data_IF_006902262603
#
_entry.id   IF_006902262603
#
_cell.length_a   1.000
_cell.length_b   1.000
_cell.length_c   1.000
_cell.angle_alpha   90.00
_cell.angle_beta   90.00
_cell.angle_gamma   90.00
#
_symmetry.space_group_name_H-M   'P 1'
#
loop_
_entity.id
_entity.type
_entity.pdbx_description
1 polymer ?
#
# COMPACT_ATOMS: atom_id res chain seq x y z
N UNK A 1 -4.11 -11.81 -6.93
CA UNK A 1 -3.58 -10.56 -6.12
C UNK A 1 -4.64 -9.98 -5.50
N UNK A 2 -4.92 -9.51 -4.04
CA UNK A 2 -5.17 -8.65 -3.74
C UNK A 2 -5.53 -7.43 -4.06
N UNK A 3 -6.35 -6.17 -4.27
CA UNK A 3 -6.28 -4.82 -4.39
C UNK A 3 -7.05 -4.21 -3.80
N UNK A 4 -6.41 -2.64 -3.10
CA UNK A 4 -7.26 -1.85 -2.43
C UNK A 4 -6.89 -0.73 -2.96
N UNK A 5 -8.14 0.60 -3.02
CA UNK A 5 -7.91 1.89 -2.76
C UNK A 5 -7.80 1.94 -1.99
N UNK A 6 -6.72 3.23 -1.53
CA UNK A 6 -6.47 3.97 -0.18
C UNK A 6 -6.76 5.85 -0.47
N UNK A 7 -7.00 6.48 0.13
CA UNK A 7 -6.77 7.27 0.55
C UNK A 7 -5.47 8.20 0.40
N UNK A 8 -4.83 7.61 1.82
CA UNK A 8 -3.53 7.92 2.24
C UNK A 8 -2.62 6.91 2.48
N UNK A 9 -1.55 6.60 0.83
CA UNK A 9 -0.92 5.14 1.21
C UNK A 9 -0.14 5.50 2.42
N UNK A 10 1.17 6.99 2.39
CA UNK A 10 1.66 6.85 2.68
C UNK A 10 1.72 6.41 4.64
N UNK A 11 0.79 7.07 5.32
CA UNK A 11 -0.36 7.06 6.60
C UNK A 11 -0.54 5.54 6.48
N UNK A 12 -0.93 5.02 5.76
CA UNK A 12 -1.35 3.99 6.11
C UNK A 12 -0.39 2.70 6.05
N UNK A 13 0.75 2.79 5.46
CA UNK A 13 1.98 1.59 5.24
C UNK A 13 3.09 2.29 6.57
N UNK A 14 2.79 3.77 6.86
CA UNK A 14 3.61 3.88 8.72
C UNK A 14 2.53 3.14 9.49
N UNK A 15 1.19 3.14 9.56
CA UNK A 15 0.44 2.30 10.60
C UNK A 15 0.55 0.83 10.88
N UNK A 16 0.70 0.67 9.77
CA UNK A 16 1.08 -0.90 9.13
C UNK A 16 2.50 -1.52 9.59
N UNK A 17 3.16 -0.58 9.19
CA UNK A 17 4.62 -0.99 10.06
C UNK A 17 4.67 -1.21 11.12
N UNK A 18 3.74 -0.27 11.76
CA UNK A 18 4.00 -0.05 13.56
C UNK A 18 3.04 -1.47 13.76
N UNK A 19 2.33 -2.17 13.23
CA UNK A 19 1.87 -3.25 14.20
C UNK A 19 2.60 -4.71 13.56
N UNK A 20 3.17 -4.44 12.69
CA UNK A 20 4.71 -5.87 12.02
C UNK A 20 4.03 -6.12 11.11
N UNK A 21 3.48 -5.78 10.09
CA UNK A 21 2.64 -6.07 8.74
C UNK A 21 4.19 -5.67 7.89
N UNK A 22 3.97 -7.22 6.93
CA UNK A 22 5.50 -7.26 5.99
C UNK A 22 5.30 -6.45 4.62
N UNK A 23 6.26 -5.47 4.50
CA UNK A 23 6.02 -4.35 3.61
C UNK A 23 6.92 -4.93 2.82
N UNK A 24 6.70 -5.17 1.24
CA UNK A 24 7.50 -5.11 0.27
C UNK A 24 8.29 -3.99 -0.04
N UNK A 25 9.71 -4.34 -0.57
CA UNK A 25 10.78 -3.06 -0.52
C UNK A 25 9.86 -2.28 -2.01
N UNK A 26 9.56 -2.69 -2.88
CA UNK A 26 9.07 -2.39 -3.97
C UNK A 26 8.30 -1.22 -3.74
N UNK A 27 8.20 0.00 -4.20
CA UNK A 27 6.90 0.40 -4.20
C UNK A 27 7.21 1.95 -5.60
N UNK A 28 5.73 2.07 -5.99
CA UNK A 28 5.61 3.10 -7.29
C UNK A 28 5.19 4.16 -7.06
N UNK A 29 5.73 5.39 -7.26
CA UNK A 29 5.33 6.67 -7.02
C UNK A 29 4.95 7.49 -8.72
N UNK A 30 3.97 7.48 -8.71
CA UNK A 30 3.70 7.68 -10.47
C UNK A 30 2.77 9.08 -10.14
N UNK A 31 2.72 10.12 -11.54
CA UNK A 31 1.68 10.57 -11.80
C UNK A 31 0.15 10.50 -11.68
N UNK A 32 0.00 9.01 -11.98
CA UNK A 32 -1.07 8.55 -12.10
C UNK A 32 -1.81 7.89 -10.97
N UNK A 33 -1.04 7.40 -10.13
CA UNK A 33 -0.92 6.43 -8.66
C UNK A 33 0.24 6.24 -7.90
N UNK A 34 0.41 5.82 -6.82
CA UNK A 34 0.98 5.51 -5.88
C UNK A 34 0.36 3.98 -5.82
N UNK A 35 1.60 3.14 -5.80
CA UNK A 35 1.43 1.48 -5.58
C UNK A 35 2.24 1.22 -4.48
N UNK A 36 1.93 0.47 -3.51
CA UNK A 36 2.84 -0.58 -2.69
C UNK A 36 2.17 -2.02 -2.30
N UNK A 37 2.88 -3.14 -1.94
CA UNK A 37 2.40 -4.27 -1.67
C UNK A 37 3.03 -4.79 -0.35
N UNK A 38 1.98 -5.04 0.50
CA UNK A 38 2.28 -5.89 1.63
C UNK A 38 1.96 -7.01 1.89
N UNK A 39 2.48 -7.69 2.72
CA UNK A 39 1.81 -9.39 2.99
C UNK A 39 0.98 -9.89 4.01
N UNK A 40 -0.01 -10.44 4.04
CA UNK A 40 -0.68 -10.93 4.85
C UNK A 40 0.13 -11.90 5.81
N UNK A 41 -0.28 -12.18 6.85
CA UNK A 41 -0.07 -13.37 7.71
C UNK A 41 0.05 -14.82 7.00
N UNK A 42 -0.47 -15.20 6.22
CA UNK A 42 -0.30 -15.91 5.10
C UNK A 42 0.65 -16.13 4.17
N UNK A 43 1.10 -14.89 4.29
CA UNK A 43 2.05 -14.63 3.10
C UNK A 43 1.72 -14.47 1.94
N UNK A 44 0.57 -14.24 1.93
CA UNK A 44 -0.37 -13.63 0.21
C UNK A 44 -0.01 -12.17 -0.06
N UNK A 45 0.55 -11.75 -1.21
CA UNK A 45 0.62 -10.41 -1.66
C UNK A 45 -0.70 -9.64 -1.69
N UNK A 46 -0.77 -8.14 -1.10
CA UNK A 46 -1.53 -7.76 -1.21
C UNK A 46 -1.36 -6.28 -2.06
N UNK A 47 -1.82 -5.18 -2.48
CA UNK A 47 -1.39 -4.28 -3.65
C UNK A 47 -2.33 -3.24 -3.15
N UNK A 48 -1.61 -1.97 -2.67
CA UNK A 48 -2.11 -1.07 -2.23
C UNK A 48 -1.92 -0.06 -3.18
N UNK A 49 -3.18 0.98 -3.49
CA UNK A 49 -3.47 1.71 -4.30
C UNK A 49 -4.39 3.20 -4.53
N UNK A 50 -3.41 4.30 -4.48
CA UNK A 50 -3.55 5.55 -4.05
C UNK A 50 -3.71 6.51 -5.40
N UNK A 51 -5.39 6.12 -5.64
CA UNK A 51 -5.12 7.38 -7.19
C UNK A 51 -5.06 8.83 -6.60
N UNK A 52 -4.26 9.54 -7.85
CA UNK A 52 -4.07 11.05 -8.05
C UNK A 52 -5.51 11.39 -7.18
N UNK A 53 -6.62 11.29 -7.49
CA UNK A 53 -7.42 12.29 -7.02
C UNK A 53 -8.00 11.64 -5.58
N UNK A 54 -7.38 10.62 -4.67
CA UNK A 54 -8.16 10.46 -3.65
C UNK A 54 -7.31 11.54 -2.35
N UNK A 55 -6.12 11.74 -2.88
CA UNK A 55 -5.62 12.87 -1.69
C UNK A 55 -6.38 13.70 -1.54
N UNK A 56 -6.09 14.21 -0.65
CA UNK A 56 -6.52 15.71 -0.22
C UNK A 56 -5.85 17.16 -0.48
#
# INVERSE_FOLDING_TARGET
MVNYIVDDLDALLDRLKQEGVKIDAKRIDESYGRFAWIYDVDGNKIELWQPPSAKP
#
